data_IF_779691315150
#
_entry.id   IF_779691315150
#
_cell.length_a   1.000
_cell.length_b   1.000
_cell.length_c   1.000
_cell.angle_alpha   90.00
_cell.angle_beta   90.00
_cell.angle_gamma   90.00
#
_symmetry.space_group_name_H-M   'P 1'
#
loop_
_entity.id
_entity.type
_entity.pdbx_description
1 polymer ?
#
# COMPACT_ATOMS: atom_id res chain seq x y z
N UNK A 1 -13.37 12.93 3.17
CA UNK A 1 -12.83 13.16 2.36
C UNK A 1 -12.24 11.88 1.47
N UNK A 2 -12.01 11.89 0.55
CA UNK A 2 -11.29 10.51 0.14
C UNK A 2 -9.56 10.09 0.44
N UNK A 3 -9.48 8.69 0.75
CA UNK A 3 -8.55 8.55 1.15
C UNK A 3 -7.94 7.21 0.46
N UNK A 4 -6.73 7.62 0.08
CA UNK A 4 -6.10 6.55 -0.90
C UNK A 4 -5.53 5.12 -0.33
N UNK A 5 -5.24 4.07 -0.37
CA UNK A 5 -4.43 2.93 0.62
C UNK A 5 -3.34 2.00 -0.42
N UNK A 6 -2.51 2.44 -0.39
CA UNK A 6 -1.50 1.38 -1.49
C UNK A 6 -1.48 0.28 -0.33
N UNK A 7 -1.71 -0.90 -1.34
CA UNK A 7 -1.65 -2.06 -0.46
C UNK A 7 -0.73 -2.97 -1.55
N UNK A 8 0.27 -4.07 -1.28
CA UNK A 8 1.16 -4.91 -1.53
C UNK A 8 0.58 -6.09 -1.68
N UNK A 9 1.32 -7.08 -2.37
CA UNK A 9 0.96 -8.20 -2.12
C UNK A 9 2.62 -8.97 -2.19
N UNK A 10 2.87 -9.53 -1.04
CA UNK A 10 3.99 -10.03 -0.52
C UNK A 10 3.91 -11.49 -0.39
N UNK A 11 5.28 -12.18 -0.31
CA UNK A 11 4.93 -13.71 0.62
C UNK A 11 4.61 -13.47 1.86
N UNK A 12 3.71 -14.20 2.02
CA UNK A 12 3.34 -14.33 3.93
C UNK A 12 4.39 -14.31 4.48
N UNK A 13 4.31 -13.78 5.67
CA UNK A 13 5.38 -13.25 6.56
C UNK A 13 5.47 -14.75 7.57
N UNK A 14 4.36 -15.48 7.65
CA UNK A 14 5.04 -17.05 8.58
C UNK A 14 6.06 -18.28 7.23
N UNK A 15 5.86 -17.60 5.91
CA UNK A 15 6.45 -18.45 4.92
C UNK A 15 7.96 -18.20 4.62
N UNK A 16 9.39 -19.54 5.50
CA UNK A 16 10.39 -19.21 5.26
C UNK A 16 11.38 -19.25 4.04
N UNK A 17 11.33 -17.83 3.56
CA UNK A 17 12.12 -17.65 2.87
C UNK A 17 13.42 -18.41 2.22
N UNK A 18 12.98 -18.84 0.54
CA UNK A 18 14.30 -19.45 0.01
C UNK A 18 14.91 -18.77 -1.40
N UNK A 19 16.25 -18.81 -1.47
CA UNK A 19 16.63 -18.27 -2.29
C UNK A 19 16.89 -19.41 -3.30
N UNK A 20 17.62 -19.17 -4.63
CA UNK A 20 17.47 -19.97 -5.72
C UNK A 20 18.80 -20.75 -5.83
N UNK A 21 19.22 -22.15 -6.48
CA UNK A 21 20.57 -22.43 -6.28
C UNK A 21 21.58 -21.73 -6.67
N UNK A 22 20.92 -20.92 -7.97
CA UNK A 22 21.79 -20.12 -9.12
C UNK A 22 22.05 -18.73 -8.61
N UNK A 23 21.32 -18.23 -7.56
CA UNK A 23 21.57 -16.88 -6.74
C UNK A 23 20.71 -16.21 -7.99
N UNK A 24 19.85 -16.32 -8.61
CA UNK A 24 18.89 -15.07 -9.01
C UNK A 24 17.85 -14.61 -8.52
N UNK A 25 17.65 -14.87 -7.48
CA UNK A 25 16.61 -14.61 -6.53
C UNK A 25 16.11 -14.83 -5.26
N UNK A 26 15.25 -14.70 -4.74
CA UNK A 26 13.65 -15.58 -4.22
C UNK A 26 12.77 -16.40 -4.55
N UNK A 27 12.85 -17.62 -4.46
CA UNK A 27 11.72 -18.54 -5.04
C UNK A 27 10.98 -18.65 -4.28
N UNK A 28 10.00 -18.25 -5.48
CA UNK A 28 8.20 -17.49 -5.52
C UNK A 28 7.46 -18.35 -5.95
N UNK A 29 7.77 -19.48 -6.40
CA UNK A 29 6.98 -20.98 -7.22
C UNK A 29 6.05 -21.49 -6.00
N UNK A 30 5.10 -21.34 -6.21
CA UNK A 30 4.13 -21.75 -5.49
C UNK A 30 4.29 -21.94 -3.52
N UNK A 31 4.60 -20.42 -3.41
CA UNK A 31 4.54 -20.04 -2.04
C UNK A 31 3.42 -18.81 -1.93
N UNK A 32 3.03 -19.46 -0.72
CA UNK A 32 1.83 -18.10 -0.12
C UNK A 32 2.01 -17.22 -0.10
N UNK A 33 0.86 -16.21 -0.73
CA UNK A 33 1.55 -14.47 -0.37
C UNK A 33 0.12 -14.13 -0.24
N UNK A 34 0.65 -13.00 0.82
CA UNK A 34 -0.64 -12.38 1.32
C UNK A 34 -0.71 -11.11 1.30
N UNK A 35 -1.38 -9.91 1.55
CA UNK A 35 -1.36 -8.83 1.89
C UNK A 35 -0.21 -8.32 2.58
N UNK A 36 0.81 -7.46 2.43
CA UNK A 36 1.85 -7.30 3.29
C UNK A 36 0.71 -6.27 4.85
N UNK A 37 1.95 -7.33 6.07
CA UNK A 37 1.13 -6.65 7.28
C UNK A 37 0.74 -5.80 7.68
N UNK A 38 1.71 -4.10 6.90
CA UNK A 38 1.48 -3.16 7.14
C UNK A 38 0.66 -2.25 6.05
N UNK A 39 0.19 -2.98 5.52
CA UNK A 39 -0.64 -2.58 4.38
C UNK A 39 -2.21 -2.65 4.90
N UNK A 40 -2.24 -4.03 5.67
CA UNK A 40 -3.52 -4.33 6.63
C UNK A 40 -3.84 -3.56 7.50
N UNK A 41 -2.61 -2.56 8.35
CA UNK A 41 -2.96 -1.68 9.44
C UNK A 41 -3.38 -0.60 8.62
N UNK A 42 -2.21 -0.37 7.36
CA UNK A 42 -3.41 1.28 7.00
C UNK A 42 -4.58 1.21 5.98
N UNK A 43 -5.02 -0.20 5.61
CA UNK A 43 -6.76 -0.24 5.45
C UNK A 43 -7.68 -0.04 6.61
N UNK A 44 -6.97 -1.06 7.45
CA UNK A 44 -7.83 -0.40 9.08
C UNK A 44 -8.10 0.24 9.51
N UNK A 45 -7.33 1.68 9.27
CA UNK A 45 -7.36 2.79 10.12
C UNK A 45 -8.15 4.16 8.67
N UNK A 46 -7.70 3.64 7.22
CA UNK A 46 -8.76 4.20 6.67
C UNK A 46 -10.25 4.12 6.88
N UNK A 47 -10.40 2.73 7.38
CA UNK A 47 -12.12 2.51 7.17
C UNK A 47 -12.33 2.79 8.58
N UNK A 48 -11.60 3.04 9.89
CA UNK A 48 -11.65 3.66 11.23
C UNK A 48 -12.03 5.60 10.86
N UNK A 49 -11.42 5.71 10.12
CA UNK A 49 -11.54 7.36 9.70
C UNK A 49 -13.09 7.22 8.44
N UNK A 50 -13.74 6.48 8.02
CA UNK A 50 -15.30 6.24 7.28
C UNK A 50 -16.14 6.36 8.51
N UNK A 51 -15.85 5.29 9.36
CA UNK A 51 -16.69 4.73 10.19
C UNK A 51 -16.94 6.24 10.85
N UNK A 52 -15.96 6.63 11.57
CA UNK A 52 -15.82 7.97 11.95
C UNK A 52 -16.33 9.29 11.53
N UNK A 53 -16.97 9.13 10.11
CA UNK A 53 -17.01 10.10 9.61
C UNK A 53 -16.14 11.19 8.69
N UNK A 54 -14.43 10.60 9.61
CA UNK A 54 -13.76 12.04 8.44
C UNK A 54 -13.22 11.72 7.01
N UNK A 55 -13.70 10.66 6.89
CA UNK A 55 -13.44 9.79 5.23
C UNK A 55 -14.28 9.65 4.67
N UNK A 56 -15.09 9.76 3.28
CA UNK A 56 -16.08 9.63 2.10
C UNK A 56 -16.08 8.40 2.04
N UNK A 57 -14.74 7.78 0.89
CA UNK A 57 -14.58 6.86 0.60
C UNK A 57 -13.11 6.41 0.66
N UNK A 58 -12.94 5.09 0.48
CA UNK A 58 -11.48 4.25 0.64
C UNK A 58 -11.40 3.94 -0.71
N UNK A 59 -10.49 3.95 -1.42
CA UNK A 59 -9.72 3.44 -2.63
C UNK A 59 -8.16 2.57 -2.13
N UNK A 60 -8.57 1.58 -2.47
CA UNK A 60 -7.51 0.50 -2.30
C UNK A 60 -6.84 0.45 -3.36
N UNK A 61 -5.62 0.54 -3.63
CA UNK A 61 -4.47 0.75 -4.76
C UNK A 61 -3.24 -0.57 -4.79
N UNK A 62 -3.62 -1.23 -5.73
CA UNK A 62 -2.11 -2.50 -5.87
C UNK A 62 -1.35 -2.30 -7.35
N UNK A 63 -0.41 -2.14 -7.10
CA UNK A 63 0.80 -2.02 -8.12
C UNK A 63 1.52 -3.57 -8.72
N UNK A 64 1.59 -4.35 -9.68
CA UNK A 64 2.26 -5.25 -9.46
C UNK A 64 1.67 -6.34 -10.61
N UNK A 65 1.26 -7.75 -10.55
CA UNK A 65 1.45 -8.62 -11.19
C UNK A 65 -0.31 -8.41 -11.11
N UNK A 66 -0.70 -9.54 -12.34
CA UNK A 66 -2.77 -9.57 -12.24
C UNK A 66 -3.03 -10.18 -10.85
N UNK A 67 -2.28 -11.07 -10.03
CA UNK A 67 -2.64 -11.98 -8.78
C UNK A 67 -2.72 -11.42 -7.65
N UNK A 68 -2.35 -9.70 -8.10
CA UNK A 68 -2.83 -8.65 -6.90
C UNK A 68 -3.74 -8.35 -6.99
N UNK A 69 -4.76 -8.53 -7.90
CA UNK A 69 -6.08 -8.81 -7.52
C UNK A 69 -6.70 -9.26 -6.83
N UNK A 70 -6.61 -10.22 -6.02
CA UNK A 70 -6.38 -11.52 -4.52
C UNK A 70 -6.10 -10.37 -3.53
N UNK A 71 -5.16 -9.62 -3.42
CA UNK A 71 -4.83 -8.93 -1.91
C UNK A 71 -6.07 -7.00 -2.08
N UNK A 72 -6.46 -7.29 -3.35
CA UNK A 72 -7.40 -5.83 -3.32
C UNK A 72 -8.82 -6.49 -3.01
N UNK A 73 -9.20 -7.52 -3.43
CA UNK A 73 -10.35 -8.23 -3.13
C UNK A 73 -10.43 -8.47 -1.51
N UNK A 74 -9.13 -8.71 -0.67
CA UNK A 74 -9.04 -8.71 0.81
C UNK A 74 -9.60 -7.00 1.26
N UNK A 75 -9.02 -6.12 0.66
CA UNK A 75 -8.74 -4.78 0.84
C UNK A 75 -10.36 -4.57 0.76
N UNK A 76 -11.13 -4.86 -0.26
CA UNK A 76 -12.73 -4.49 -0.59
C UNK A 76 -13.25 -5.04 0.59
N UNK A 77 -13.20 -6.77 1.09
CA UNK A 77 -13.32 -7.26 2.34
C UNK A 77 -13.98 -6.80 3.43
N UNK A 78 -12.62 -6.48 3.87
CA UNK A 78 -12.01 -5.59 4.85
C UNK A 78 -12.89 -4.22 5.37
N UNK A 79 -13.45 -3.41 4.02
CA UNK A 79 -14.27 -2.36 4.09
C UNK A 79 -13.90 -1.07 2.85
N UNK A 80 -12.69 -1.27 2.44
CA UNK A 80 -12.32 0.20 1.20
C UNK A 80 -13.97 -0.45 0.03
N UNK A 81 -14.39 1.14 -0.71
CA UNK A 81 -14.86 0.98 -1.57
C UNK A 81 -14.88 0.74 -2.69
N UNK A 82 -13.98 0.47 -2.94
CA UNK A 82 -13.53 0.07 -4.78
C UNK A 82 -11.98 0.25 -4.64
N UNK A 83 -11.17 -0.69 -5.90
CA UNK A 83 -10.15 -0.92 -6.23
C UNK A 83 -9.61 -0.20 -7.38
N UNK A 84 -8.03 -0.31 -7.52
CA UNK A 84 -7.58 0.03 -8.39
C UNK A 84 -6.62 -0.75 -8.75
N UNK A 85 -6.24 -1.53 -9.55
CA UNK A 85 -5.09 -2.89 -10.45
C UNK A 85 -4.55 -1.98 -11.29
N UNK A 86 -3.26 -1.70 -11.15
CA UNK A 86 -1.93 -1.29 -12.12
C UNK A 86 -1.30 -2.61 -12.05
N UNK A 87 -1.53 -3.04 -13.51
CA UNK A 87 -0.47 -4.05 -14.02
C UNK A 87 0.67 -3.55 -14.73
N UNK A 88 1.89 -3.67 -13.80
CA UNK A 88 3.13 -3.34 -14.13
C UNK A 88 4.23 -4.33 -14.61
N UNK A 89 3.86 -5.59 -13.81
CA UNK A 89 4.50 -6.89 -13.86
C UNK A 89 4.16 -8.07 -14.82
N UNK A 90 4.76 -8.77 -15.60
CA UNK A 90 4.02 -10.49 -15.80
C UNK A 90 4.47 -11.19 -15.40
N UNK A 91 5.63 -11.20 -14.26
CA UNK A 91 6.04 -12.08 -13.27
C UNK A 91 6.42 -12.07 -12.01
N UNK A 92 5.89 -12.84 -11.28
CA UNK A 92 6.14 -12.28 -9.45
C UNK A 92 7.20 -11.73 -9.31
N UNK A 93 8.28 -12.43 -10.00
CA UNK A 93 10.07 -12.59 -9.62
C UNK A 93 10.36 -10.35 -10.13
N UNK A 94 9.40 -10.32 -10.85
CA UNK A 94 9.81 -8.47 -11.30
C UNK A 94 9.09 -7.39 -10.33
N UNK A 95 9.69 -7.01 -9.21
CA UNK A 95 9.57 -6.10 -8.10
C UNK A 95 9.23 -5.00 -8.75
N UNK A 96 8.17 -3.99 -8.52
CA UNK A 96 8.55 -2.67 -8.99
C UNK A 96 9.46 -1.90 -8.06
N UNK A 97 10.51 -1.20 -8.70
CA UNK A 97 11.02 -0.50 -7.43
C UNK A 97 10.10 0.86 -6.81
N UNK A 98 9.98 1.45 -5.41
CA UNK A 98 9.40 2.31 -4.58
C UNK A 98 9.46 3.79 -5.91
N UNK A 99 10.66 4.27 -6.45
CA UNK A 99 10.40 4.95 -7.44
C UNK A 99 9.24 5.19 -7.99
N UNK A 100 9.24 4.26 -9.06
CA UNK A 100 8.00 3.89 -10.08
C UNK A 100 6.81 3.44 -9.33
N UNK A 101 6.54 2.99 -8.07
CA UNK A 101 5.53 3.10 -7.47
C UNK A 101 4.87 4.23 -6.82
N UNK A 102 6.26 5.15 -6.50
CA UNK A 102 5.30 6.51 -5.79
C UNK A 102 5.06 7.33 -7.18
N UNK A 103 5.55 7.77 -8.36
CA UNK A 103 5.38 7.92 -9.28
C UNK A 103 3.73 7.55 -9.67
N UNK A 104 3.28 6.49 -10.02
CA UNK A 104 2.35 5.46 -10.48
C UNK A 104 1.14 6.28 -9.38
N UNK A 105 1.25 6.42 -8.10
CA UNK A 105 0.41 6.54 -7.41
C UNK A 105 0.61 8.13 -6.85
N UNK A 106 1.18 8.93 -7.19
CA UNK A 106 0.94 10.56 -7.43
C UNK A 106 0.20 10.52 -8.59
N UNK A 107 -0.13 9.69 -9.69
CA UNK A 107 -1.40 10.11 -11.03
C UNK A 107 -2.12 10.07 -10.23
N UNK A 108 -2.61 8.44 -9.48
CA UNK A 108 -3.42 8.21 -9.40
C UNK A 108 -4.38 9.13 -8.16
N UNK A 109 -3.29 9.60 -7.27
CA UNK A 109 -3.54 10.40 -6.32
C UNK A 109 -4.25 12.10 -6.97
N UNK A 110 -3.90 12.48 -7.87
CA UNK A 110 -4.47 13.75 -8.70
C UNK A 110 -5.40 13.15 -9.46
N UNK A 111 -5.46 12.17 -9.65
CA UNK A 111 -6.86 11.72 -10.81
C UNK A 111 -8.29 11.60 -10.25
N UNK A 112 -8.06 10.31 -9.05
CA UNK A 112 -9.00 10.37 -8.16
C UNK A 112 -9.46 11.92 -6.54
N UNK A 113 -8.51 12.31 -6.59
CA UNK A 113 -8.67 13.46 -6.13
C UNK A 113 -8.43 12.87 -4.42
N UNK A 114 -7.49 12.32 -4.31
CA UNK A 114 -7.40 11.60 -2.81
C UNK A 114 -6.88 13.11 -2.11
N UNK A 115 -7.33 13.16 -0.80
CA UNK A 115 -6.71 14.06 0.24
C UNK A 115 -5.62 13.62 1.16
N UNK A 116 -5.85 12.59 1.86
CA UNK A 116 -4.98 11.29 2.31
C UNK A 116 -4.74 10.48 1.93
N UNK A 117 -3.24 9.95 1.46
CA UNK A 117 -2.52 8.56 1.77
C UNK A 117 -2.09 7.85 2.77
N UNK A 118 -2.51 6.73 3.37
CA UNK A 118 -2.28 5.88 4.11
C UNK A 118 -1.20 4.87 3.70
N UNK A 119 -0.27 4.55 3.66
CA UNK A 119 0.13 3.61 3.46
C UNK A 119 1.05 2.67 4.13
N UNK A 120 1.38 1.19 4.47
CA UNK A 120 2.49 0.67 5.43
C UNK A 120 3.55 1.34 5.06
N UNK A 121 4.48 1.09 6.33
CA UNK A 121 5.78 1.36 6.97
C UNK A 121 6.81 1.38 5.87
N UNK A 122 6.54 0.08 5.52
CA UNK A 122 7.45 -1.05 4.18
C UNK A 122 6.61 -2.33 4.19
N UNK A 123 7.45 -2.42 3.02
CA UNK A 123 6.74 -4.01 1.88
C UNK A 123 7.73 -4.84 3.00
N UNK A 124 7.15 -6.15 3.07
CA UNK A 124 8.15 -7.09 4.21
C UNK A 124 9.43 -7.97 3.00
N UNK A 125 9.07 -7.95 1.56
CA UNK A 125 9.44 -8.29 0.60
C UNK A 125 11.16 -7.73 0.21
N UNK A 126 11.27 -6.28 0.40
CA UNK A 126 11.91 -5.14 0.10
C UNK A 126 12.73 -4.85 1.11
N UNK A 127 12.20 -4.65 2.12
CA UNK A 127 12.05 -3.98 3.46
C UNK A 127 12.70 -2.12 3.06
N UNK A 128 12.13 -1.64 1.93
CA UNK A 128 13.04 -0.42 1.16
C UNK A 128 12.20 0.60 2.57
N UNK A 129 11.29 1.15 2.86
CA UNK A 129 10.66 2.01 3.75
C UNK A 129 10.75 3.55 3.47
N UNK A 130 10.37 3.28 1.72
CA UNK A 130 10.65 4.42 0.78
C UNK A 130 9.69 5.18 -0.24
N UNK A 131 8.43 4.23 -0.23
CA UNK A 131 7.50 4.42 -1.00
C UNK A 131 6.75 5.71 -0.55
N UNK A 132 6.33 5.84 0.63
CA UNK A 132 5.50 6.53 1.45
C UNK A 132 6.21 8.10 1.30
N UNK A 133 7.45 8.16 1.49
CA UNK A 133 8.12 9.04 1.22
C UNK A 133 8.44 10.08 0.33
N UNK A 134 8.56 9.17 -0.91
CA UNK A 134 8.98 9.19 -2.11
C UNK A 134 7.78 9.66 -2.65
N UNK A 135 6.41 9.53 -2.42
CA UNK A 135 5.20 9.84 -2.64
C UNK A 135 4.72 11.23 -2.00
N UNK A 136 5.31 11.79 -1.09
CA UNK A 136 5.07 12.84 -0.25
C UNK A 136 5.96 13.84 -0.61
N UNK A 137 7.18 13.29 -1.49
CA UNK A 137 8.18 14.18 -2.18
C UNK A 137 7.90 14.76 -3.55
N UNK A 138 7.13 13.85 -4.09
CA UNK A 138 6.40 14.12 -5.61
C UNK A 138 5.28 14.80 -5.78
N UNK A 139 4.77 14.51 -4.55
CA UNK A 139 3.15 15.42 -4.68
C UNK A 139 3.16 16.96 -3.68
N UNK A 140 4.53 17.36 -2.99
CA UNK A 140 4.93 18.29 -2.64
C UNK A 140 4.01 18.46 -1.02
N UNK A 141 3.09 17.64 -0.76
CA UNK A 141 2.69 17.01 0.68
C UNK A 141 3.58 17.31 1.69
N UNK A 142 3.26 17.28 3.11
CA UNK A 142 3.59 16.68 4.54
C UNK A 142 3.68 15.51 4.49
N UNK A 143 4.39 14.59 5.00
CA UNK A 143 4.29 13.28 5.59
C UNK A 143 4.51 13.11 7.30
N UNK A 144 3.85 12.02 7.61
CA UNK A 144 3.87 11.42 9.03
C UNK A 144 4.20 10.15 9.08
N UNK A 145 5.38 9.28 8.98
CA UNK A 145 5.87 8.32 9.07
C UNK A 145 6.35 7.31 10.41
N UNK A 146 5.92 6.21 10.55
CA UNK A 146 5.71 5.15 11.63
C UNK A 146 4.56 5.90 12.79
N UNK A 147 3.16 6.11 11.85
CA UNK A 147 2.35 6.48 12.82
C UNK A 147 1.93 5.32 13.91
N UNK A 148 1.60 5.65 15.00
CA UNK A 148 0.87 4.81 15.90
C UNK A 148 -0.42 5.37 16.49
N UNK A 149 -0.57 6.44 15.91
CA UNK A 149 -1.96 7.44 16.49
C UNK A 149 -2.34 8.29 15.23
N UNK A 150 -3.50 8.28 14.77
CA UNK A 150 -3.59 9.85 13.83
C UNK A 150 -4.96 10.01 14.05
N UNK A 151 -5.66 11.22 14.05
CA UNK A 151 -6.18 12.36 14.43
C UNK A 151 -6.46 13.43 13.46
N UNK A 152 -7.85 13.57 12.38
CA UNK A 152 -8.27 14.25 11.86
C UNK A 152 -8.74 15.58 12.31
N UNK A 153 -8.41 17.00 12.50
CA UNK A 153 -8.93 18.17 13.15
C UNK A 153 -8.51 18.95 12.03
N UNK A 154 -10.40 19.07 10.99
CA UNK A 154 -10.42 19.99 10.46
C UNK A 154 -9.50 19.59 9.11
N UNK A 155 -8.60 20.60 8.86
CA UNK A 155 -8.11 20.38 7.78
C UNK A 155 -6.83 19.91 7.93
N UNK A 156 -6.19 19.78 8.92
CA UNK A 156 -4.65 19.15 10.08
C UNK A 156 -5.17 17.78 10.24
N UNK A 157 -4.03 17.01 10.04
CA UNK A 157 -3.90 15.74 11.24
C UNK A 157 -2.60 16.00 12.35
N UNK A 158 -3.19 15.15 13.45
CA UNK A 158 -2.33 15.22 14.43
C UNK A 158 -2.11 13.69 14.29
N UNK A 159 -0.53 13.09 14.08
CA UNK A 159 0.00 12.10 14.44
C UNK A 159 0.93 11.90 15.30
N UNK A 160 0.67 10.44 16.11
CA UNK A 160 1.98 10.55 17.50
C UNK A 160 2.15 9.23 16.33
N UNK A 161 4.11 9.08 16.74
CA UNK A 161 5.22 8.27 16.35
C UNK A 161 5.93 7.72 16.58
#
# INVERSE_FOLDING_TARGET
MKVLVPVKRVIDYNVKVRVKSDGSGVDLANVKMSMNPFDEIAVEEAIRLKEAGAADEVIAVSIGVKQAQETLRTALAMGADWAILVVAANDVHQDIEPLAVAKILAKIVEEEGARLVLSGKQAIDNDMNATGQMLSALLGWSQATFASDLKIEGEHAVVTR
#
